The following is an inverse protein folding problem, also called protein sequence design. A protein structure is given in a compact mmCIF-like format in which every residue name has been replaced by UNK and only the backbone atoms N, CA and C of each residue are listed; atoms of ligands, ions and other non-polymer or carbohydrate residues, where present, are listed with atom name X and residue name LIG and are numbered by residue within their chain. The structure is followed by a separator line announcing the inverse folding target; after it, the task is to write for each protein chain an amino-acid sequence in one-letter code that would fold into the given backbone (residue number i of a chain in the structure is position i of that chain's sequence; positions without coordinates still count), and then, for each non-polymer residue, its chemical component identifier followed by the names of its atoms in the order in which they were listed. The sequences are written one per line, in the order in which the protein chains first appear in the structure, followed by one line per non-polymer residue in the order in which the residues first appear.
data_IF_760893677667
#
_entry.id   IF_760893677667
#
_cell.length_a   1.000
_cell.length_b   1.000
_cell.length_c   1.000
_cell.angle_alpha   90.00
_cell.angle_beta   90.00
_cell.angle_gamma   90.00
#
_symmetry.space_group_name_H-M   'P 1'
#
loop_
_entity.id
_entity.type
_entity.pdbx_description
1 polymer ?
#
# COMPACT_ATOMS: atom_id res chain seq x y z
N UNK A 1 -1.29 18.11 -14.24
CA UNK A 1 -0.97 18.20 -15.89
C UNK A 1 -1.53 16.86 -16.34
N UNK A 2 -2.39 16.85 -17.07
CA UNK A 2 -2.98 15.94 -17.63
C UNK A 2 -1.87 15.04 -18.91
N UNK A 3 -1.72 13.56 -18.93
CA UNK A 3 -1.13 13.28 -20.19
C UNK A 3 -1.70 12.60 -20.87
N UNK A 4 -1.19 12.60 -22.40
CA UNK A 4 -2.05 12.17 -23.68
C UNK A 4 -1.58 10.92 -23.93
N UNK A 5 -2.71 10.01 -23.01
CA UNK A 5 -2.67 8.88 -22.94
C UNK A 5 -3.87 8.04 -23.31
N UNK A 6 -2.96 7.38 -24.60
CA UNK A 6 -4.47 6.14 -24.33
C UNK A 6 -5.18 5.53 -23.59
N UNK A 7 -6.11 4.82 -23.85
CA UNK A 7 -7.18 3.81 -22.86
C UNK A 7 -6.04 2.43 -22.69
N UNK A 8 -5.51 2.07 -23.30
CA UNK A 8 -4.27 0.73 -23.29
C UNK A 8 -3.60 1.58 -22.65
N UNK A 9 -2.67 2.32 -23.00
CA UNK A 9 -1.60 3.03 -21.50
C UNK A 9 -1.75 2.94 -20.66
N UNK A 10 -3.01 4.01 -20.20
CA UNK A 10 -3.71 4.13 -19.14
C UNK A 10 -3.90 2.62 -18.23
N UNK A 11 -4.58 1.24 -18.74
CA UNK A 11 -4.65 -0.01 -18.25
C UNK A 11 -3.41 -0.33 -17.99
N UNK A 12 -2.37 -0.03 -18.66
CA UNK A 12 -0.64 -0.80 -18.71
C UNK A 12 -0.24 -0.37 -17.49
N UNK A 13 -0.62 1.03 -17.63
CA UNK A 13 0.23 1.60 -16.16
C UNK A 13 -0.37 1.34 -14.90
N UNK A 14 -1.47 1.16 -15.20
CA UNK A 14 -2.35 1.26 -13.59
C UNK A 14 -1.91 -0.01 -12.92
N UNK A 15 -2.12 -1.52 -14.34
CA UNK A 15 -1.88 -2.49 -13.76
C UNK A 15 0.16 -2.67 -13.38
N UNK A 16 0.99 -2.02 -13.67
CA UNK A 16 2.11 -2.14 -13.30
C UNK A 16 2.22 -1.50 -11.86
N UNK A 17 1.47 -0.41 -11.72
CA UNK A 17 1.42 0.82 -10.89
C UNK A 17 0.90 -0.37 -9.18
N UNK A 18 -0.42 -1.20 -9.48
CA UNK A 18 -0.72 -2.63 -8.55
C UNK A 18 -0.02 -3.65 -8.61
N UNK A 19 0.93 -4.00 -9.16
CA UNK A 19 1.78 -5.12 -9.20
C UNK A 19 3.21 -4.47 -8.23
N UNK A 20 3.35 -3.32 -8.35
CA UNK A 20 4.08 -2.96 -7.71
C UNK A 20 4.02 -3.11 -6.20
N UNK A 21 2.70 -2.62 -5.83
CA UNK A 21 2.08 -2.09 -4.53
C UNK A 21 2.45 -3.69 -4.21
N UNK A 22 1.52 -4.52 -4.65
CA UNK A 22 1.36 -5.92 -4.52
C UNK A 22 2.61 -6.65 -4.19
N UNK A 23 3.92 -6.48 -4.83
CA UNK A 23 5.48 -6.94 -4.81
C UNK A 23 5.69 -6.60 -3.35
N UNK A 24 5.75 -4.91 -2.88
CA UNK A 24 6.02 -4.29 -1.67
C UNK A 24 5.59 -5.14 -0.77
N UNK A 25 4.15 -5.34 -0.66
CA UNK A 25 3.19 -5.66 0.45
C UNK A 25 3.75 -6.98 1.04
N UNK A 26 3.52 -8.41 -0.51
CA UNK A 26 3.90 -9.17 -0.20
C UNK A 26 5.79 -9.55 0.62
N UNK A 27 6.17 -8.77 0.39
CA UNK A 27 7.62 -8.64 0.81
C UNK A 27 7.84 -8.14 1.92
N UNK A 28 6.81 -7.14 2.38
CA UNK A 28 6.69 -6.90 3.87
C UNK A 28 5.93 -7.89 4.69
N UNK A 29 5.06 -8.15 4.36
CA UNK A 29 4.17 -9.57 4.67
C UNK A 29 5.40 -10.47 5.32
N UNK A 30 6.17 -11.49 4.32
CA UNK A 30 7.06 -11.96 4.30
C UNK A 30 8.07 -11.85 5.27
N UNK A 31 8.36 -10.50 5.51
CA UNK A 31 9.60 -10.12 6.35
C UNK A 31 9.35 -10.03 7.98
N UNK A 32 8.19 -9.73 8.23
CA UNK A 32 7.05 -9.43 9.25
C UNK A 32 6.75 -11.08 9.30
N UNK A 33 6.61 -12.03 8.73
CA UNK A 33 6.28 -13.27 9.49
C UNK A 33 7.32 -14.21 10.02
N UNK A 34 8.55 -13.52 9.38
CA UNK A 34 10.38 -14.20 9.45
C UNK A 34 10.84 -13.40 10.83
N UNK A 35 9.79 -12.78 11.65
CA UNK A 35 10.30 -11.75 12.81
C UNK A 35 9.29 -12.37 13.99
N UNK A 36 8.35 -12.79 13.75
CA UNK A 36 7.41 -13.42 14.83
C UNK A 36 7.93 -14.27 15.64
N UNK A 37 8.52 -15.28 15.14
CA UNK A 37 9.34 -15.94 15.48
C UNK A 37 10.63 -15.71 16.75
N UNK A 38 11.11 -14.37 16.53
CA UNK A 38 11.75 -13.91 17.97
C UNK A 38 11.12 -13.64 18.91
N UNK A 39 11.93 -13.97 20.02
CA UNK A 39 11.89 -13.77 21.58
C UNK A 39 11.48 -12.36 21.46
N UNK A 40 12.72 -11.33 21.57
CA UNK A 40 12.63 -9.90 21.74
C UNK A 40 11.05 -9.45 21.32
N UNK A 41 10.51 -10.02 20.12
CA UNK A 41 9.65 -9.37 19.64
C UNK A 41 8.05 -9.90 20.35
N UNK A 42 8.21 -11.29 19.93
CA UNK A 42 6.79 -12.09 20.64
C UNK A 42 6.41 -11.75 21.84
N UNK A 43 7.76 -11.92 22.99
CA UNK A 43 7.38 -12.69 24.77
C UNK A 43 7.49 -10.70 25.55
N UNK A 44 7.14 -9.57 24.36
CA UNK A 44 7.86 -8.37 25.05
C UNK A 44 6.24 -7.32 24.89
N UNK A 45 6.39 -5.91 25.42
CA UNK A 45 4.47 -5.09 25.21
C UNK A 45 5.58 -4.52 23.82
N UNK A 46 6.09 -4.63 22.94
CA UNK A 46 5.93 -4.17 21.69
C UNK A 46 5.18 -5.53 20.27
N UNK A 47 4.64 -6.55 21.16
CA UNK A 47 3.86 -7.59 20.42
C UNK A 47 2.94 -7.05 19.79
N UNK A 48 2.06 -6.39 20.83
CA UNK A 48 0.67 -5.48 20.32
C UNK A 48 0.95 -4.49 18.87
N UNK A 49 2.33 -3.73 19.19
CA UNK A 49 2.54 -3.20 17.88
C UNK A 49 2.80 -3.63 16.52
N UNK A 50 3.69 -4.73 16.73
CA UNK A 50 3.96 -5.28 15.26
C UNK A 50 2.90 -6.48 15.16
N UNK A 51 1.77 -6.45 16.14
CA UNK A 51 0.75 -7.67 14.86
C UNK A 51 -0.21 -6.86 14.48
N UNK A 52 -0.27 -5.26 14.74
CA UNK A 52 -1.20 -4.34 14.30
C UNK A 52 -0.45 -3.72 12.97
N UNK A 53 0.94 -3.98 13.20
CA UNK A 53 1.58 -3.72 12.03
C UNK A 53 1.66 -4.75 10.70
N UNK A 54 2.11 -5.94 11.53
CA UNK A 54 1.14 -7.56 10.37
C UNK A 54 -0.21 -7.45 9.63
N UNK A 55 -0.90 -7.16 10.49
CA UNK A 55 -2.65 -7.01 9.77
C UNK A 55 -2.61 -6.10 9.13
N UNK A 56 -1.81 -4.79 9.39
CA UNK A 56 -1.57 -3.77 8.41
C UNK A 56 -1.50 -3.77 6.79
N UNK A 57 -0.18 -4.45 7.02
CA UNK A 57 1.00 -5.07 6.20
C UNK A 57 0.10 -6.31 5.06
N UNK A 58 -1.16 -6.81 5.56
CA UNK A 58 -1.56 -8.37 5.39
C UNK A 58 -3.06 -7.79 4.46
N UNK A 59 -3.42 -6.47 4.82
CA UNK A 59 -5.01 -5.99 4.20
C UNK A 59 -4.79 -5.77 2.89
N UNK A 60 -3.82 -5.09 2.13
CA UNK A 60 -3.73 -4.45 1.04
C UNK A 60 -3.33 -5.78 -0.10
N UNK A 61 -2.58 -6.98 0.10
CA UNK A 61 -2.62 -7.57 -0.74
C UNK A 61 -3.50 -7.90 -1.54
N UNK A 62 -4.20 -8.70 -0.87
CA UNK A 62 -5.48 -9.09 -1.25
C UNK A 62 -6.45 -8.10 -2.49
N UNK A 63 -6.79 -6.93 -2.15
CA UNK A 63 -6.90 -5.94 -3.17
C UNK A 63 -5.93 -5.51 -4.21
N UNK A 64 -5.07 -5.50 -3.76
CA UNK A 64 -3.80 -5.25 -4.94
C UNK A 64 -3.78 -5.98 -6.12
N UNK A 65 -3.43 -7.28 -5.82
CA UNK A 65 -3.72 -8.25 -6.73
C UNK A 65 -5.06 -8.69 -7.65
N UNK A 66 -6.07 -7.87 -6.94
CA UNK A 66 -7.56 -8.21 -7.50
C UNK A 66 -8.18 -7.18 -8.37
N UNK A 67 -6.75 -5.65 -8.19
CA UNK A 67 -6.62 -4.38 -9.21
C UNK A 67 -6.31 -4.72 -10.00
N UNK A 68 -5.19 -5.26 -10.04
CA UNK A 68 -3.94 -6.20 -10.88
C UNK A 68 -4.39 -6.58 -11.54
N UNK A 69 -5.18 -7.81 -11.28
CA UNK A 69 -6.05 -8.64 -12.93
C UNK A 69 -7.23 -7.93 -13.39
N UNK A 70 -7.60 -6.64 -12.26
CA UNK A 70 -9.07 -5.80 -13.36
C UNK A 70 -8.37 -4.55 -13.74
N UNK A 71 -7.22 -4.51 -13.83
CA UNK A 71 -6.69 -3.00 -14.13
C UNK A 71 -6.84 -2.66 -16.38
N UNK A 72 -7.73 -3.97 -16.81
CA UNK A 72 -8.40 -4.01 -17.54
C UNK A 72 -9.64 -2.99 -17.63
N UNK A 73 -10.40 -3.01 -16.81
CA UNK A 73 -11.80 -2.59 -16.49
C UNK A 73 -11.12 -0.76 -15.62
N UNK A 74 -10.46 -0.75 -14.42
CA UNK A 74 -9.97 0.79 -14.13
C UNK A 74 -10.16 1.35 -14.92
N UNK A 75 -9.62 1.38 -15.90
CA UNK A 75 -10.03 2.93 -16.98
C UNK A 75 -11.42 3.03 -17.21
N UNK A 76 -12.30 2.69 -16.68
CA UNK A 76 -13.99 2.71 -16.75
C UNK A 76 -13.79 3.68 -15.88
N UNK A 77 -15.04 4.42 -16.08
CA UNK A 77 -15.33 6.20 -15.56
C UNK A 77 -15.69 5.51 -13.73
N UNK A 78 -16.82 4.44 -13.37
CA UNK A 78 -17.13 3.70 -12.38
C UNK A 78 -15.89 3.20 -11.29
N UNK A 79 -15.32 2.73 -11.98
CA UNK A 79 -13.93 1.71 -11.76
C UNK A 79 -12.85 2.69 -11.36
N UNK A 80 -12.68 3.55 -12.04
CA UNK A 80 -11.95 4.87 -11.62
C UNK A 80 -11.71 5.72 -10.56
N UNK A 81 -13.16 5.76 -9.92
CA UNK A 81 -13.85 6.55 -8.65
C UNK A 81 -13.21 5.72 -7.58
N UNK A 82 -13.92 3.83 -7.78
CA UNK A 82 -13.43 3.32 -6.80
C UNK A 82 -12.14 2.78 -6.47
N UNK A 83 -10.90 3.17 -7.61
CA UNK A 83 -10.00 2.66 -7.58
C UNK A 83 -9.06 4.00 -6.88
N UNK A 84 -9.81 5.23 -7.12
CA UNK A 84 -9.45 6.35 -6.29
C UNK A 84 -9.58 6.28 -4.49
N UNK A 85 -10.65 5.91 -4.44
CA UNK A 85 -11.36 5.51 -3.47
C UNK A 85 -9.98 4.62 -2.25
N UNK A 86 -10.06 2.94 -2.66
CA UNK A 86 -9.49 2.38 -2.71
C UNK A 86 -7.72 2.79 -2.37
N UNK A 87 -6.81 3.56 -3.45
CA UNK A 87 -5.86 4.15 -2.89
C UNK A 87 -5.83 4.83 -1.83
N UNK A 88 -6.68 6.06 -1.53
CA UNK A 88 -6.66 6.57 -0.52
C UNK A 88 -6.31 5.65 0.70
N UNK A 89 -7.33 4.97 0.79
CA UNK A 89 -7.74 4.06 1.86
C UNK A 89 -6.29 3.26 2.43
N UNK A 90 -5.36 2.83 1.14
CA UNK A 90 -4.30 2.29 1.76
C UNK A 90 -3.34 2.89 1.77
N UNK A 91 -3.26 4.27 1.04
CA UNK A 91 -1.97 4.77 1.60
C UNK A 91 -2.27 5.24 2.88
N UNK A 92 -3.41 5.45 3.95
CA UNK A 92 -3.68 5.19 5.08
C UNK A 92 -2.96 3.79 6.20
N UNK A 93 -3.85 3.16 5.45
CA UNK A 93 -2.78 1.64 5.87
C UNK A 93 -1.76 1.08 5.79
N UNK A 94 -0.98 1.76 4.90
CA UNK A 94 0.42 1.38 4.63
C UNK A 94 1.15 2.62 5.30
N UNK A 95 0.67 3.61 5.77
CA UNK A 95 1.45 4.90 6.57
C UNK A 95 1.24 4.40 8.17
N UNK A 96 -0.17 3.72 8.47
CA UNK A 96 -0.43 3.26 9.66
C UNK A 96 0.54 2.16 9.92
N UNK A 97 0.41 0.73 9.46
CA UNK A 97 1.50 0.02 9.01
C UNK A 97 3.08 0.55 9.26
N UNK A 98 3.76 1.40 8.85
CA UNK A 98 4.93 2.05 9.18
C UNK A 98 4.72 2.41 10.01
N UNK A 99 3.71 3.18 10.81
CA UNK A 99 4.14 4.04 12.24
C UNK A 99 4.74 2.72 13.21
N UNK A 100 3.49 1.84 13.14
CA UNK A 100 3.42 0.37 14.00
C UNK A 100 4.98 0.05 14.04
N UNK A 101 5.39 -0.60 12.63
CA UNK A 101 6.64 -0.73 12.64
C UNK A 101 7.50 -0.19 13.08
N UNK A 102 7.70 1.49 13.30
CA UNK A 102 8.67 2.13 13.70
C UNK A 102 8.53 2.24 15.05
N UNK A 103 7.42 2.08 15.54
CA UNK A 103 6.89 2.87 17.43
C UNK A 103 7.15 0.88 17.68
N UNK A 104 7.92 -0.08 17.04
CA UNK A 104 8.00 -1.14 18.17
C UNK A 104 9.61 -1.60 17.97
N UNK A 105 10.24 -0.69 17.64
CA UNK A 105 11.56 -0.66 17.67
C UNK A 105 12.10 -0.10 18.92
N UNK A 106 12.86 -0.99 19.46
CA UNK A 106 13.38 -0.60 21.24
C UNK A 106 14.72 -0.43 21.60
N UNK A 107 15.55 -0.59 20.52
CA UNK A 107 16.93 -0.52 20.76
C UNK A 107 17.35 -2.01 21.55
N UNK A 108 17.02 -3.19 21.36
CA UNK A 108 17.43 -4.35 22.24
C UNK A 108 18.87 -4.94 21.50
N UNK A 109 18.71 -4.58 20.30
CA UNK A 109 20.43 -4.69 19.43
C UNK A 109 20.19 -6.12 18.92
N UNK A 110 18.71 -6.66 19.02
CA UNK A 110 18.34 -7.58 18.07
C UNK A 110 18.47 -8.04 16.50
N UNK A 111 19.23 -8.49 15.90
CA UNK A 111 18.69 -8.18 14.02
C UNK A 111 17.96 -8.38 13.84
N UNK A 112 16.81 -8.71 14.28
CA UNK A 112 15.38 -8.88 14.03
C UNK A 112 14.44 -7.52 13.43
N UNK A 113 15.47 -6.54 14.86
CA UNK A 113 15.02 -5.45 14.55
C UNK A 113 15.23 -3.93 13.49
N UNK A 114 16.34 -4.90 12.69
CA UNK A 114 16.51 -4.18 11.14
C UNK A 114 15.90 -4.89 10.62
N UNK A 115 15.21 -5.59 10.69
CA UNK A 115 14.13 -5.85 9.29
C UNK A 115 12.64 -5.54 9.90
N UNK A 116 12.42 -5.09 11.11
CA UNK A 116 10.95 -4.42 11.22
C UNK A 116 11.20 -2.81 10.98
N UNK A 117 12.75 -2.64 11.09
CA UNK A 117 12.99 -1.02 10.05
C UNK A 117 12.85 -1.13 8.67
N UNK A 118 12.82 -2.18 8.04
CA UNK A 118 12.88 -2.61 6.93
C UNK A 118 11.65 -2.60 6.31
N UNK A 119 10.72 -3.20 6.90
CA UNK A 119 9.55 -3.54 6.50
C UNK A 119 8.82 -2.20 7.00
N UNK A 120 8.94 -0.99 7.99
CA UNK A 120 8.49 0.20 7.91
C UNK A 120 8.66 1.42 7.09
N UNK A 121 10.29 1.16 6.42
CA UNK A 121 10.46 1.72 4.92
C UNK A 121 9.65 1.15 3.77
N UNK A 122 9.51 -0.11 3.76
CA UNK A 122 8.65 -0.34 2.26
C UNK A 122 7.31 -0.12 2.41
N UNK A 123 6.98 -0.54 3.73
CA UNK A 123 5.28 0.05 3.75
C UNK A 123 4.91 1.68 3.64
N UNK A 124 5.97 2.10 3.51
CA UNK A 124 6.44 3.84 3.54
C UNK A 124 6.42 3.93 2.19
N UNK A 125 7.02 3.10 1.12
CA UNK A 125 7.35 3.58 -0.21
C UNK A 125 5.77 3.28 -0.46
N UNK A 126 5.43 1.94 0.02
CA UNK A 126 3.95 1.40 -0.95
C UNK A 126 2.72 2.79 -0.85
N UNK A 127 2.73 3.53 0.88
CA UNK A 127 2.19 4.28 0.54
C UNK A 127 2.71 5.70 -0.37
N UNK A 128 3.41 6.03 -0.41
CA UNK A 128 3.63 6.53 -1.57
C UNK A 128 3.19 6.25 -2.64
N UNK A 129 3.49 5.04 -3.31
CA UNK A 129 3.27 4.75 -4.34
C UNK A 129 1.41 4.72 -4.20
N UNK A 130 0.98 4.60 -3.69
CA UNK A 130 -0.43 4.93 -3.71
C UNK A 130 -1.21 6.01 -4.05
N UNK A 131 -0.37 6.90 -2.95
CA UNK A 131 -0.78 8.61 -2.94
C UNK A 131 -0.25 9.22 -4.90
N UNK A 132 0.47 8.47 -5.35
CA UNK A 132 0.97 8.88 -7.12
C UNK A 132 -0.03 8.30 -7.59
N UNK A 133 -0.32 7.37 -7.03
CA UNK A 133 -1.61 6.86 -8.26
C UNK A 133 -2.65 7.39 -7.88
N UNK A 134 -3.49 8.02 -6.77
CA UNK A 134 -4.41 8.79 -6.82
C UNK A 134 -4.23 10.11 -7.69
N UNK A 135 -2.96 10.36 -7.71
CA UNK A 135 -2.44 11.98 -8.59
C UNK A 135 -3.18 11.03 -9.94
N UNK A 136 -2.37 10.46 -9.96
CA UNK A 136 -2.89 9.43 -11.51
C UNK A 136 -4.13 9.40 -11.95
N UNK A 137 -5.10 9.41 -10.76
CA UNK A 137 -7.07 8.70 -11.41
C UNK A 137 -7.03 9.83 -11.43
N UNK A 138 -6.47 11.15 -10.65
CA UNK A 138 -7.78 12.17 -10.68
C UNK A 138 -7.03 12.73 -11.81
N UNK A 139 -5.75 13.03 -12.61
CA UNK A 139 -5.70 13.71 -14.07
C UNK A 139 -5.49 12.95 -15.19
N UNK A 140 -5.70 11.53 -15.07
CA UNK A 140 -5.38 10.89 -16.07
C UNK A 140 -6.54 9.57 -16.66
N UNK A 141 -7.79 9.42 -15.40
CA UNK A 141 -8.76 8.68 -16.04
C UNK A 141 -9.79 9.41 -15.63
N UNK A 142 -10.53 8.59 -16.57
CA UNK A 142 -11.88 9.34 -17.14
C UNK A 142 -12.77 9.12 -16.10
N UNK A 143 -13.63 10.82 -14.94
CA UNK A 143 -14.30 11.25 -14.34
C UNK A 143 -13.47 10.82 -13.05
N UNK A 144 -12.35 10.55 -13.11
CA UNK A 144 -11.29 10.62 -11.60
C UNK A 144 -11.67 11.41 -11.00
N UNK A 145 -11.67 12.65 -11.56
CA UNK A 145 -11.92 14.15 -11.08
C UNK A 145 -13.43 14.15 -9.96
N UNK A 146 -14.05 13.60 -10.65
CA UNK A 146 -15.62 13.87 -9.81
C UNK A 146 -15.24 13.20 -8.48
N UNK A 147 -14.34 12.59 -7.85
CA UNK A 147 -13.82 11.69 -6.86
C UNK A 147 -13.31 13.31 -6.15
N UNK A 148 -12.90 14.56 -6.55
CA UNK A 148 -11.97 15.32 -6.06
C UNK A 148 -13.06 16.67 -6.07
N UNK A 149 -14.26 16.72 -6.59
CA UNK A 149 -15.29 17.90 -6.48
C UNK A 149 -15.99 18.14 -5.56
N UNK A 150 -16.05 19.43 -5.16
CA UNK A 150 -16.78 19.98 -4.54
C UNK A 150 -18.33 19.85 -4.42
N UNK A 151 -18.41 19.30 -5.25
CA UNK A 151 -19.85 19.52 -5.99
C UNK A 151 -20.92 18.20 -5.35
N UNK A 152 -21.07 18.17 -4.01
CA UNK A 152 -22.43 17.51 -3.74
C UNK A 152 -23.49 17.93 -3.61
#
# INVERSE_FOLDING_TARGET
MPLNLTHLQRCIISTAFYVVCFILEIVACALIIDMTDSDCIGAREISTFMWWSGILVFIPIIPDILYCIMGILISEPFYAALGGCYNIVMFFVCVLACIFAFLSVTGCGNPKQTTVLAVGVIELIAGIVHLVFIWFIKENLDEGEVLFSKNF
#
